data_IF_716184050810
#
_entry.id   IF_716184050810
#
_cell.length_a   1.000
_cell.length_b   1.000
_cell.length_c   1.000
_cell.angle_alpha   90.00
_cell.angle_beta   90.00
_cell.angle_gamma   90.00
#
_symmetry.space_group_name_H-M   'P 1'
#
loop_
_entity.id
_entity.type
_entity.pdbx_description
1 polymer ?
#
# COMPACT_ATOMS: atom_id res chain seq x y z
N UNK A 1 7.02 -20.11 4.17
CA UNK A 1 5.52 -19.10 3.35
C UNK A 1 4.65 -18.57 3.85
N UNK A 2 4.43 -17.90 3.98
CA UNK A 2 3.76 -16.65 4.54
C UNK A 2 2.23 -17.06 3.72
N UNK A 3 1.29 -17.38 4.30
CA UNK A 3 -0.35 -17.13 3.44
C UNK A 3 -0.35 -15.93 2.93
N UNK A 4 0.39 -14.71 2.78
CA UNK A 4 0.03 -13.71 2.01
C UNK A 4 0.53 -13.31 0.80
N UNK A 5 1.54 -14.20 0.70
CA UNK A 5 2.52 -14.32 -0.47
C UNK A 5 1.71 -14.75 -1.86
N UNK A 6 1.00 -13.89 -2.57
CA UNK A 6 -0.54 -14.04 -3.37
C UNK A 6 -0.29 -13.62 -5.10
N UNK A 7 1.18 -12.61 -5.05
CA UNK A 7 1.08 -11.88 -6.16
C UNK A 7 2.18 -12.27 -6.91
N UNK A 8 2.11 -12.89 -8.02
CA UNK A 8 3.41 -13.47 -8.80
C UNK A 8 3.81 -12.10 -9.92
N UNK A 9 5.17 -12.18 -10.25
CA UNK A 9 5.60 -11.08 -11.11
C UNK A 9 4.73 -10.51 -12.75
N UNK A 10 3.69 -11.93 -12.68
CA UNK A 10 2.71 -11.50 -14.19
C UNK A 10 1.77 -10.83 -13.52
N UNK A 11 0.84 -11.31 -12.32
CA UNK A 11 -0.26 -10.10 -11.83
C UNK A 11 0.23 -8.83 -11.23
N UNK A 12 1.76 -8.69 -11.11
CA UNK A 12 2.17 -7.08 -10.79
C UNK A 12 2.02 -6.72 -12.14
N UNK A 13 2.24 -7.70 -13.69
CA UNK A 13 2.78 -6.65 -14.74
C UNK A 13 1.15 -6.44 -15.51
N UNK A 14 0.52 -6.52 -15.06
CA UNK A 14 -1.09 -6.21 -15.05
C UNK A 14 -2.26 -6.00 -14.15
N UNK A 15 -1.61 -6.06 -13.42
CA UNK A 15 -2.58 -5.32 -12.32
C UNK A 15 -3.09 -3.89 -12.16
N UNK A 16 -2.08 -2.80 -12.67
CA UNK A 16 -2.76 -1.31 -12.70
C UNK A 16 -3.92 -1.55 -13.47
N UNK A 17 -3.27 -2.11 -15.24
CA UNK A 17 -4.19 -1.93 -16.45
C UNK A 17 -5.71 -3.08 -16.28
N UNK A 18 -5.63 -4.11 -15.66
CA UNK A 18 -6.56 -5.40 -15.18
C UNK A 18 -7.78 -4.48 -14.17
N UNK A 19 -7.33 -3.52 -13.21
CA UNK A 19 -7.95 -2.60 -12.34
C UNK A 19 -8.30 -1.18 -12.52
N UNK A 20 -8.09 -0.97 -14.18
CA UNK A 20 -7.86 0.70 -14.76
C UNK A 20 -9.26 1.34 -13.96
N UNK A 21 -10.34 1.01 -14.06
CA UNK A 21 -11.56 1.42 -13.27
C UNK A 21 -11.09 2.43 -11.94
N UNK A 22 -10.28 1.33 -10.57
CA UNK A 22 -9.94 1.21 -9.52
C UNK A 22 -8.91 2.37 -9.56
N UNK A 23 -8.67 2.68 -10.30
CA UNK A 23 -7.16 3.77 -10.52
C UNK A 23 -7.82 4.78 -10.96
N UNK A 24 -8.78 5.04 -11.61
CA UNK A 24 -9.60 6.08 -11.88
C UNK A 24 -9.68 7.40 -11.09
N UNK A 25 -9.61 9.07 -11.43
CA UNK A 25 -9.20 9.63 -10.20
C UNK A 25 -10.60 10.15 -9.14
N UNK A 26 -11.43 9.74 -9.97
CA UNK A 26 -13.00 9.60 -9.28
C UNK A 26 -13.21 8.89 -8.20
N UNK A 27 -12.43 7.51 -8.45
CA UNK A 27 -12.30 6.37 -7.16
C UNK A 27 -11.17 6.70 -6.55
N UNK A 28 -10.12 7.29 -6.48
CA UNK A 28 -8.89 7.30 -5.70
C UNK A 28 -8.60 8.65 -5.40
N UNK A 29 -9.13 9.61 -5.50
CA UNK A 29 -9.78 11.16 -4.94
C UNK A 29 -10.36 11.49 -3.52
N UNK A 30 -11.44 10.70 -3.49
CA UNK A 30 -12.24 10.52 -2.54
C UNK A 30 -11.34 9.54 -1.01
N UNK A 31 -11.12 8.65 -1.69
CA UNK A 31 -10.09 8.31 -0.67
C UNK A 31 -9.07 8.63 -0.13
N UNK A 32 -7.96 9.04 -1.12
CA UNK A 32 -6.99 9.83 -1.06
C UNK A 32 -7.29 11.40 0.05
N UNK A 33 -8.38 11.91 -0.51
CA UNK A 33 -9.35 13.20 0.58
C UNK A 33 -8.96 12.45 2.04
N UNK A 34 -10.57 11.67 2.11
CA UNK A 34 -9.91 11.15 3.57
C UNK A 34 -9.09 10.78 4.06
N UNK A 35 -8.23 9.74 3.38
CA UNK A 35 -6.74 9.55 4.48
C UNK A 35 -6.37 10.54 4.68
N UNK A 36 -6.01 11.97 4.23
CA UNK A 36 -5.59 12.84 4.43
C UNK A 36 -5.52 13.51 5.17
N UNK A 37 -7.51 13.65 5.30
CA UNK A 37 -7.99 14.41 6.96
C UNK A 37 -7.73 13.49 8.12
N UNK A 38 -7.71 11.99 7.99
CA UNK A 38 -7.06 11.41 8.93
C UNK A 38 -6.03 11.67 9.60
N UNK A 39 -4.82 11.55 8.71
CA UNK A 39 -3.74 11.64 8.73
C UNK A 39 -3.19 13.33 9.50
N UNK A 40 -3.82 14.10 9.63
CA UNK A 40 -3.92 15.22 9.93
C UNK A 40 -2.81 15.96 9.27
N UNK A 41 -1.42 16.49 10.42
CA UNK A 41 -0.50 16.58 9.74
C UNK A 41 0.82 15.50 10.23
N UNK A 42 0.24 14.12 10.78
CA UNK A 42 1.12 13.04 11.05
C UNK A 42 1.63 12.03 9.73
N UNK A 43 2.10 11.51 9.57
CA UNK A 43 2.65 10.41 9.10
C UNK A 43 1.56 9.24 8.53
N UNK A 44 1.46 8.56 7.42
CA UNK A 44 0.77 7.20 7.41
C UNK A 44 1.90 5.96 7.55
N UNK A 45 1.29 4.68 7.40
CA UNK A 45 1.65 3.75 7.01
C UNK A 45 0.72 2.95 6.25
N UNK A 46 1.16 2.52 5.00
CA UNK A 46 -0.12 1.65 3.95
C UNK A 46 0.71 0.02 4.12
N UNK A 47 -0.17 -0.58 5.02
CA UNK A 47 -0.30 -2.21 4.71
C UNK A 47 -0.62 -2.75 3.29
N UNK A 48 0.61 -3.44 2.37
CA UNK A 48 0.72 -4.07 1.16
C UNK A 48 -0.10 -2.79 0.20
N UNK A 49 1.36 -2.12 0.00
CA UNK A 49 1.27 -1.22 -0.61
C UNK A 49 0.85 -0.91 -1.96
N UNK A 50 1.21 -2.64 -2.39
CA UNK A 50 1.07 -3.00 -3.91
C UNK A 50 1.94 -2.29 -4.66
N UNK A 51 1.38 -1.60 -5.60
CA UNK A 51 2.06 -0.79 -7.29
C UNK A 51 1.71 0.56 -7.01
N UNK A 52 1.15 0.82 -5.29
CA UNK A 52 1.30 1.89 -4.99
C UNK A 52 -0.16 2.76 -5.44
N UNK A 53 -1.60 2.24 -5.26
CA UNK A 53 -2.77 3.16 -5.22
C UNK A 53 -3.29 4.06 -5.10
N UNK A 54 -3.01 4.15 -4.11
CA UNK A 54 -3.17 4.70 -2.46
C UNK A 54 -1.80 5.48 -1.94
N UNK A 55 -1.18 4.73 -1.92
CA UNK A 55 -0.11 5.51 -1.11
C UNK A 55 0.92 6.56 -2.00
N UNK A 56 0.73 6.45 -3.47
CA UNK A 56 1.61 7.33 -4.37
C UNK A 56 1.00 8.69 -4.10
N UNK A 57 -0.74 8.78 -4.70
CA UNK A 57 -1.22 9.88 -4.64
C UNK A 57 -1.64 10.35 -3.20
N UNK A 58 -1.43 9.37 -2.33
CA UNK A 58 -1.36 10.18 -0.77
C UNK A 58 -0.20 10.88 -0.11
N UNK A 59 0.87 10.54 -1.06
CA UNK A 59 2.09 11.00 -0.78
C UNK A 59 2.41 12.40 -1.65
N UNK A 60 1.84 12.28 -2.79
CA UNK A 60 1.71 13.59 -3.78
C UNK A 60 0.71 14.56 -3.34
N UNK A 61 -0.59 14.43 -1.72
CA UNK A 61 -1.03 15.42 -1.60
C UNK A 61 -0.61 16.09 -0.47
N UNK A 62 1.26 15.54 0.14
CA UNK A 62 1.61 15.80 1.13
C UNK A 62 1.84 15.15 2.13
N UNK A 63 1.41 13.96 2.05
CA UNK A 63 1.30 13.30 3.72
C UNK A 63 2.51 12.49 2.84
N UNK A 64 3.28 12.54 4.60
CA UNK A 64 4.52 11.30 4.56
C UNK A 64 3.78 10.04 4.77
N UNK A 65 3.82 9.01 3.44
CA UNK A 65 4.04 7.86 3.49
C UNK A 65 4.72 6.92 3.28
N UNK A 66 5.04 5.72 4.39
CA UNK A 66 5.47 4.74 4.17
C UNK A 66 4.67 3.37 3.73
N UNK A 67 5.40 2.21 3.05
CA UNK A 67 4.80 1.12 3.30
C UNK A 67 4.75 -0.13 3.50
N UNK A 68 4.67 -0.81 3.35
CA UNK A 68 5.01 -2.63 3.52
C UNK A 68 4.32 -3.18 2.69
N UNK A 69 5.24 -4.19 1.72
CA UNK A 69 4.83 -5.19 0.54
C UNK A 69 5.61 -6.17 0.55
N UNK A 70 4.86 -7.69 0.82
CA UNK A 70 5.27 -8.88 0.87
C UNK A 70 6.08 -9.14 -0.79
N UNK A 71 5.31 -8.34 -1.56
CA UNK A 71 5.80 -8.81 -3.27
C UNK A 71 6.67 -8.08 -3.54
N UNK A 72 8.14 -8.50 -4.15
CA UNK A 72 9.30 -7.60 -4.53
C UNK A 72 8.61 -6.85 -6.28
N UNK A 73 8.04 -7.72 -7.04
CA UNK A 73 7.44 -7.67 -8.24
C UNK A 73 6.50 -6.33 -8.30
N UNK A 74 5.88 -6.19 -6.86
CA UNK A 74 4.61 -5.08 -6.82
C UNK A 74 5.07 -4.06 -6.49
N UNK A 75 6.28 -3.85 -5.60
CA UNK A 75 7.20 -2.79 -5.63
C UNK A 75 8.04 -2.39 -6.38
N UNK A 76 8.65 -3.32 -7.78
CA UNK A 76 9.06 -2.79 -8.66
C UNK A 76 8.48 -1.97 -9.85
N UNK A 77 6.87 -2.49 -9.76
CA UNK A 77 5.89 -1.82 -10.62
C UNK A 77 5.88 -0.59 -9.70
N UNK A 78 5.62 -0.25 -8.22
CA UNK A 78 5.38 1.31 -8.12
C UNK A 78 6.70 1.96 -7.75
N UNK A 79 7.73 1.36 -7.88
CA UNK A 79 9.21 2.16 -7.95
C UNK A 79 9.07 3.34 -9.81
N UNK A 80 8.36 2.56 -10.48
CA UNK A 80 8.28 3.61 -11.91
C UNK A 80 7.23 4.35 -12.06
N UNK A 81 6.63 4.69 -10.52
CA UNK A 81 5.64 5.92 -10.10
C UNK A 81 6.51 6.53 -9.35
N UNK A 82 7.33 6.10 -8.18
CA UNK A 82 7.87 7.07 -7.47
C UNK A 82 8.86 6.31 -6.74
N UNK A 83 9.81 7.18 -6.27
CA UNK A 83 11.40 6.42 -5.73
C UNK A 83 11.10 6.25 -4.19
N UNK A 84 11.93 5.48 -3.64
CA UNK A 84 12.16 4.98 -2.42
C UNK A 84 12.40 6.11 -1.36
N UNK A 85 12.84 7.66 -1.76
CA UNK A 85 12.84 8.44 -0.95
C UNK A 85 11.32 9.36 -0.93
N UNK A 86 10.67 9.21 -1.63
CA UNK A 86 9.22 10.00 -1.31
C UNK A 86 8.31 9.04 -1.03
N UNK A 87 8.55 7.69 -1.17
CA UNK A 87 7.43 6.51 -0.46
C UNK A 87 8.57 5.39 -0.04
N UNK A 88 8.60 5.63 0.99
CA UNK A 88 9.92 4.68 1.44
C UNK A 88 8.78 3.11 1.89
N UNK A 89 9.39 1.90 1.57
CA UNK A 89 8.18 0.68 1.48
C UNK A 89 9.78 -0.26 2.19
N UNK A 90 9.23 -0.81 3.25
CA UNK A 90 9.93 -2.10 3.77
C UNK A 90 9.09 -3.59 2.89
N UNK A 91 9.62 -4.49 2.52
CA UNK A 91 9.84 -5.52 2.07
C UNK A 91 9.61 -6.49 2.88
N UNK A 92 8.26 -7.04 3.09
CA UNK A 92 8.15 -8.05 4.05
C UNK A 92 6.46 -8.31 4.61
N UNK A 93 5.82 -9.31 5.03
CA UNK A 93 4.92 -9.73 5.52
C UNK A 93 3.79 -8.44 6.30
N UNK A 94 2.65 -8.20 6.28
CA UNK A 94 2.12 -7.08 6.88
C UNK A 94 1.52 -7.59 8.16
N UNK A 95 1.16 -9.06 8.23
CA UNK A 95 1.41 -9.64 9.48
C UNK A 95 2.44 -9.46 10.88
N UNK A 96 3.95 -9.54 9.98
CA UNK A 96 4.89 -9.71 11.32
C UNK A 96 5.96 -8.51 11.05
N UNK A 97 6.23 -7.72 10.06
CA UNK A 97 7.33 -6.72 9.66
C UNK A 97 6.51 -5.35 10.65
N UNK A 98 7.80 -4.83 10.92
CA UNK A 98 7.96 -3.61 11.81
C UNK A 98 8.57 -2.68 10.47
N UNK A 99 7.85 -1.10 10.66
CA UNK A 99 8.27 0.10 10.74
C UNK A 99 8.70 0.66 11.68
N UNK A 100 9.80 1.48 11.87
CA UNK A 100 10.38 1.87 12.79
C UNK A 100 9.74 3.72 12.50
N UNK A 101 8.97 4.30 13.66
CA UNK A 101 8.60 5.26 13.70
C UNK A 101 7.28 5.43 14.62
N UNK A 102 6.40 6.22 14.54
CA UNK A 102 5.07 6.43 15.18
C UNK A 102 4.14 7.24 13.89
N UNK A 103 3.45 6.49 13.22
CA UNK A 103 1.86 7.00 12.80
C UNK A 103 0.88 7.67 12.98
N UNK A 104 0.31 8.90 12.57
CA UNK A 104 -1.12 9.42 12.69
C UNK A 104 -2.23 8.33 12.14
N UNK A 105 -1.69 7.80 10.90
CA UNK A 105 -2.67 6.91 10.40
C UNK A 105 -2.18 5.91 9.78
N UNK A 106 -2.79 4.57 10.57
CA UNK A 106 -2.30 3.06 9.52
C UNK A 106 -3.27 2.36 8.72
N UNK A 107 -3.28 2.23 7.87
CA UNK A 107 -4.89 1.70 6.87
C UNK A 107 -4.09 0.35 6.02
N UNK A 108 -5.22 0.15 5.51
CA UNK A 108 -5.50 -1.10 4.71
C UNK A 108 -6.51 -0.65 3.75
N UNK A 109 -6.28 -1.09 2.28
CA UNK A 109 -7.86 -0.88 2.05
C UNK A 109 -7.84 -2.24 0.88
N UNK A 110 -8.87 -2.31 -0.24
CA UNK A 110 -9.53 -2.46 -1.16
C UNK A 110 -8.89 -4.43 -0.45
N UNK A 111 -9.88 -4.81 0.36
CA UNK A 111 -10.09 -6.09 0.87
C UNK A 111 -9.03 -6.71 0.97
N UNK A 112 -7.70 -6.26 1.38
CA UNK A 112 -6.02 -7.08 1.64
C UNK A 112 -6.16 -7.71 2.57
N UNK A 113 -6.98 -6.94 3.48
CA UNK A 113 -6.58 -8.12 4.85
C UNK A 113 -7.18 -9.33 4.97
N UNK A 114 -7.99 -10.06 3.66
CA UNK A 114 -8.45 -11.29 3.23
C UNK A 114 -6.78 -12.28 2.37
N UNK A 115 -6.31 -11.29 2.40
CA UNK A 115 -4.84 -11.98 1.85
C UNK A 115 -4.02 -13.14 3.26
N UNK A 116 -4.52 -12.65 4.61
CA UNK A 116 -4.10 -13.11 5.31
C UNK A 116 -5.13 -14.40 5.87
N UNK A 117 -5.31 -15.62 5.72
CA UNK A 117 -6.00 -17.14 5.76
C UNK A 117 -6.06 -17.12 7.04
N UNK A 118 -5.41 -17.19 7.67
CA UNK A 118 -5.61 -17.54 9.39
C UNK A 118 -5.92 -15.84 10.22
N UNK A 119 -6.74 -16.37 11.00
CA UNK A 119 -7.37 -15.45 12.09
C UNK A 119 -6.51 -14.99 13.08
N UNK A 120 -5.57 -15.79 13.09
CA UNK A 120 -4.19 -15.59 13.92
C UNK A 120 -3.27 -14.59 13.48
N UNK A 121 -3.44 -14.29 12.12
CA UNK A 121 -2.65 -13.29 11.27
C UNK A 121 -3.42 -12.02 11.01
N UNK A 122 -4.72 -12.16 11.56
CA UNK A 122 -5.52 -10.92 11.61
C UNK A 122 -5.78 -10.20 12.51
N UNK A 123 -5.57 -10.48 13.46
CA UNK A 123 -5.10 -10.04 15.11
C UNK A 123 -4.73 -9.84 15.72
#
# INVERSE_FOLDING_TARGET
MTSSDVYSEQDAATYDDDLASEFGPSVIGPAVDYLRDLAEDGPALEFAVGTGRIGVPLAAAGVSVSGIELSEPMIARLRRKVDEQTLPVVLGDMATTTVPGEFSLVYLVFNTLSNLRTQAEQV
#
